data_IF_501680979382
#
_entry.id   IF_501680979382
#
_cell.length_a   1.000
_cell.length_b   1.000
_cell.length_c   1.000
_cell.angle_alpha   90.00
_cell.angle_beta   90.00
_cell.angle_gamma   90.00
#
_symmetry.space_group_name_H-M   'P 1'
#
loop_
_entity.id
_entity.type
_entity.pdbx_description
1 polymer ?
#
# COMPACT_ATOMS: atom_id res chain seq x y z
N UNK A 1 -5.09 -11.36 0.77
CA UNK A 1 -4.58 -10.80 -0.63
C UNK A 1 -5.21 -10.38 -1.18
N UNK A 2 -4.88 -9.19 -2.13
CA UNK A 2 -5.64 -8.47 -2.95
C UNK A 2 -4.74 -9.15 -4.14
N UNK A 3 -5.42 -9.47 -5.20
CA UNK A 3 -5.03 -10.25 -6.07
C UNK A 3 -4.78 -9.27 -7.60
N UNK A 4 -4.90 -7.55 -7.44
CA UNK A 4 -4.40 -6.73 -8.43
C UNK A 4 -3.42 -6.19 -7.83
N UNK A 5 -2.70 -5.83 -6.39
CA UNK A 5 -1.48 -5.55 -6.14
C UNK A 5 -0.33 -6.36 -5.60
N UNK A 6 -1.38 -7.85 -6.02
CA UNK A 6 -0.37 -9.11 -5.30
C UNK A 6 0.34 -8.98 -3.84
N UNK A 7 -0.76 -8.45 -3.03
CA UNK A 7 -0.04 -7.87 -1.43
C UNK A 7 -1.39 -7.89 -0.49
N UNK A 8 -0.72 -7.63 1.31
CA UNK A 8 -2.27 -7.45 1.75
C UNK A 8 -2.80 -6.65 1.46
N UNK A 9 -4.20 -6.92 1.86
CA UNK A 9 -5.63 -6.24 1.68
C UNK A 9 -5.02 -4.63 2.97
N UNK A 10 -5.37 -3.81 2.59
CA UNK A 10 -5.55 -2.68 3.77
C UNK A 10 -6.54 -2.52 4.60
N UNK A 11 -6.69 -1.95 5.65
CA UNK A 11 -7.90 -1.86 6.53
C UNK A 11 -9.20 -0.89 5.35
N UNK A 12 -8.65 -0.57 4.46
CA UNK A 12 -9.82 0.37 3.45
C UNK A 12 -9.80 -0.78 2.16
N UNK A 13 -10.75 -1.88 3.33
CA UNK A 13 -10.75 -2.83 1.47
C UNK A 13 -12.07 -3.24 1.58
N UNK A 14 -12.31 -3.70 0.29
CA UNK A 14 -13.55 -3.63 -0.30
C UNK A 14 -13.72 -5.37 -0.52
N UNK A 15 -15.06 -6.42 -0.41
CA UNK A 15 -15.27 -7.54 -1.13
C UNK A 15 -16.33 -7.50 -2.05
N UNK A 16 -16.46 -8.79 -2.77
CA UNK A 16 -17.04 -9.18 -3.68
C UNK A 16 -18.25 -10.08 -3.01
N UNK A 17 -19.17 -10.33 -3.66
CA UNK A 17 -20.80 -11.04 -2.88
C UNK A 17 -19.98 -12.43 -2.38
N UNK A 18 -19.33 -12.95 -3.32
CA UNK A 18 -18.61 -14.10 -2.74
C UNK A 18 -17.46 -13.98 -1.77
N UNK A 19 -17.08 -12.97 -1.41
CA UNK A 19 -16.26 -13.08 0.08
C UNK A 19 -14.56 -12.52 -0.44
N UNK A 20 -14.24 -12.42 -1.90
CA UNK A 20 -13.05 -11.66 -2.39
C UNK A 20 -12.84 -10.37 -2.14
N UNK A 21 -11.48 -10.12 -1.20
CA UNK A 21 -11.34 -8.87 -0.76
C UNK A 21 -10.32 -8.21 -1.60
N UNK A 22 -10.25 -6.83 -1.85
CA UNK A 22 -9.11 -6.28 -2.27
C UNK A 22 -9.27 -4.81 -1.50
N UNK A 23 -7.53 -3.94 -2.19
CA UNK A 23 -7.67 -2.92 -1.68
C UNK A 23 -8.94 -1.90 -2.06
N UNK A 24 -9.03 -0.96 -1.53
CA UNK A 24 -10.08 0.38 -1.87
C UNK A 24 -9.41 1.02 -3.57
N UNK A 25 -7.84 0.89 -3.70
CA UNK A 25 -7.34 1.69 -4.55
C UNK A 25 -7.04 0.82 -5.42
N UNK A 26 -6.96 -0.33 -5.74
CA UNK A 26 -7.15 -1.49 -6.29
C UNK A 26 -8.58 -1.64 -7.15
N UNK A 27 -9.60 -1.73 -6.18
CA UNK A 27 -11.45 -1.79 -6.66
C UNK A 27 -11.07 -0.78 -7.49
N UNK A 28 -10.78 0.54 -7.34
CA UNK A 28 -11.23 2.01 -8.43
C UNK A 28 -12.32 1.76 -8.69
N UNK A 29 -12.55 1.90 -10.10
CA UNK A 29 -13.81 1.90 -10.66
C UNK A 29 -14.34 0.33 -11.31
N UNK A 30 -13.75 -0.85 -10.56
CA UNK A 30 -13.72 -1.63 -10.92
C UNK A 30 -15.70 -2.44 -10.62
N UNK A 31 -16.36 -2.49 -11.26
CA UNK A 31 -17.59 -3.03 -11.14
C UNK A 31 -17.88 -4.75 -10.99
N UNK A 32 -16.91 -5.19 -10.95
CA UNK A 32 -16.74 -6.88 -11.43
C UNK A 32 -15.37 -7.46 -10.04
N UNK A 33 -16.12 -8.29 -9.69
CA UNK A 33 -15.12 -9.12 -8.94
C UNK A 33 -13.60 -9.44 -10.18
N UNK A 34 -12.70 -9.45 -10.07
CA UNK A 34 -11.48 -9.93 -11.40
C UNK A 34 -11.36 -11.51 -10.56
N UNK A 35 -11.40 -12.11 -9.42
CA UNK A 35 -11.23 -13.42 -9.20
C UNK A 35 -12.16 -14.77 -10.01
N UNK A 36 -13.84 -13.96 -9.07
CA UNK A 36 -14.70 -14.93 -9.51
C UNK A 36 -16.13 -13.94 -10.63
N UNK A 37 -15.81 -13.09 -10.73
CA UNK A 37 -16.47 -12.51 -12.32
C UNK A 37 -18.07 -12.28 -11.54
N UNK A 38 -18.56 -12.18 -10.28
CA UNK A 38 -19.14 -11.48 -9.71
C UNK A 38 -19.42 -10.03 -8.87
N UNK A 39 -20.68 -9.46 -8.92
CA UNK A 39 -20.77 -7.57 -8.19
C UNK A 39 -19.83 -7.94 -7.20
N UNK A 40 -19.29 -6.49 -6.82
CA UNK A 40 -18.44 -6.18 -5.75
C UNK A 40 -19.94 -6.10 -4.87
N UNK A 41 -19.51 -5.73 -3.53
CA UNK A 41 -20.66 -5.87 -2.33
C UNK A 41 -20.66 -4.47 -1.97
N UNK A 42 -22.09 -3.78 -1.40
CA UNK A 42 -21.68 -2.51 -0.98
C UNK A 42 -22.20 -2.89 0.52
N UNK A 43 -21.83 -3.84 0.94
CA UNK A 43 -21.35 -4.30 2.63
C UNK A 43 -19.93 -4.03 2.81
N UNK A 44 -19.33 -3.18 3.66
CA UNK A 44 -18.16 -3.29 3.98
C UNK A 44 -17.77 -4.86 4.38
N UNK A 45 -17.07 -5.29 4.61
CA UNK A 45 -16.55 -6.67 4.78
C UNK A 45 -16.66 -6.83 6.50
N UNK A 46 -16.87 -8.27 7.02
CA UNK A 46 -17.06 -8.45 8.68
C UNK A 46 -16.25 -7.83 9.40
N UNK A 47 -16.60 -7.44 10.41
CA UNK A 47 -15.75 -7.26 11.59
C UNK A 47 -14.81 -7.19 12.21
N UNK A 48 -14.62 -8.87 11.69
CA UNK A 48 -13.60 -9.93 12.42
C UNK A 48 -12.62 -9.88 11.06
N UNK A 49 -12.83 -9.59 9.82
CA UNK A 49 -12.07 -9.67 8.74
C UNK A 49 -11.60 -8.53 9.13
N UNK A 50 -11.96 -7.38 8.98
CA UNK A 50 -11.46 -6.03 9.46
C UNK A 50 -10.49 -6.17 10.49
N UNK A 51 -10.50 -6.74 11.73
CA UNK A 51 -9.69 -6.55 12.72
C UNK A 51 -8.52 -7.66 12.69
N UNK A 52 -8.59 -8.82 11.82
CA UNK A 52 -7.89 -9.74 11.65
C UNK A 52 -6.56 -8.62 10.16
N UNK A 53 -7.08 -8.92 9.50
CA UNK A 53 -6.18 -7.73 8.17
C UNK A 53 -5.89 -6.61 8.93
N UNK A 54 -6.50 -5.96 9.88
CA UNK A 54 -6.06 -4.39 11.14
C UNK A 54 -4.76 -4.96 11.69
N UNK A 55 -4.85 -6.25 11.85
CA UNK A 55 -3.70 -7.02 12.97
C UNK A 55 -2.11 -7.05 11.82
N UNK A 56 -2.43 -7.04 10.81
CA UNK A 56 -0.92 -7.67 9.75
C UNK A 56 -0.33 -6.48 9.71
N UNK A 57 1.33 -6.55 10.04
CA UNK A 57 2.40 -6.19 9.49
C UNK A 57 2.01 -5.35 8.36
N UNK A 58 1.83 -3.52 8.74
CA UNK A 58 1.63 -2.95 7.62
C UNK A 58 2.93 -2.75 6.35
N UNK A 59 2.91 -2.51 4.88
CA UNK A 59 4.18 -2.62 4.21
C UNK A 59 4.24 -0.97 4.27
N UNK A 60 5.97 -0.50 4.00
CA UNK A 60 6.78 0.96 3.47
C UNK A 60 5.40 1.59 2.79
N UNK A 61 5.16 2.66 2.82
CA UNK A 61 4.42 3.51 2.05
C UNK A 61 5.25 3.85 1.00
N UNK A 62 6.36 3.59 0.33
CA UNK A 62 6.93 4.10 -0.40
C UNK A 62 7.58 3.19 -1.63
N UNK A 63 6.91 3.76 -2.89
CA UNK A 63 6.95 2.27 -4.15
C UNK A 63 8.51 1.76 -3.63
N UNK A 64 8.57 0.26 -4.04
CA UNK A 64 9.78 -0.30 -4.03
C UNK A 64 10.50 -0.86 -3.47
N UNK A 65 10.51 -0.39 -2.01
CA UNK A 65 10.93 -0.86 -0.78
C UNK A 65 10.22 -2.26 -0.14
N UNK A 66 9.03 -2.38 -0.40
CA UNK A 66 8.18 -3.49 -0.19
C UNK A 66 8.54 -4.29 1.19
N UNK A 67 9.41 -3.60 2.23
CA UNK A 67 9.25 -4.17 3.71
C UNK A 67 8.07 -4.02 4.18
N UNK A 68 8.05 -5.31 5.29
CA UNK A 68 6.78 -5.07 6.42
C UNK A 68 7.49 -3.98 7.35
N UNK A 69 6.61 -3.50 8.02
CA UNK A 69 7.17 -2.63 9.19
C UNK A 69 5.91 -2.70 10.58
N UNK A 70 6.39 -2.32 11.48
CA UNK A 70 6.46 -2.76 12.62
C UNK A 70 5.30 -1.50 12.78
N UNK A 71 3.66 -2.23 13.49
CA UNK A 71 2.39 -0.83 13.65
C UNK A 71 3.05 0.15 14.17
N UNK A 72 2.49 1.64 13.65
CA UNK A 72 2.96 2.74 14.40
C UNK A 72 4.84 3.33 14.22
N UNK A 73 5.46 2.62 13.89
CA UNK A 73 6.82 2.46 13.42
C UNK A 73 6.94 3.56 12.26
N UNK A 74 7.31 4.60 12.40
CA UNK A 74 7.53 5.46 11.33
C UNK A 74 8.87 5.58 10.83
N UNK A 75 9.73 5.11 12.12
CA UNK A 75 11.06 5.41 11.67
C UNK A 75 11.62 4.56 10.31
N UNK A 76 10.85 3.55 10.27
CA UNK A 76 11.17 3.36 8.54
C UNK A 76 11.19 3.96 7.58
N UNK A 77 9.40 4.21 8.15
CA UNK A 77 8.95 5.42 7.04
C UNK A 77 9.81 6.68 6.25
N UNK A 78 10.00 7.14 7.27
CA UNK A 78 10.99 8.36 7.82
C UNK A 78 12.36 8.16 7.33
N UNK A 79 12.83 7.39 7.18
CA UNK A 79 14.23 6.71 6.78
C UNK A 79 14.18 5.79 5.71
N UNK A 80 13.09 5.56 5.34
CA UNK A 80 13.39 4.12 3.51
C UNK A 80 14.05 4.99 2.49
N UNK A 81 14.89 4.51 2.15
CA UNK A 81 15.97 4.33 1.28
C UNK A 81 15.28 4.86 -0.39
N UNK A 82 14.24 4.36 -0.66
CA UNK A 82 12.83 4.59 -1.84
C UNK A 82 11.90 6.15 -1.04
N UNK A 83 12.56 6.30 -0.25
CA UNK A 83 11.54 8.04 0.41
C UNK A 83 12.05 8.87 -1.16
N UNK A 84 11.17 9.43 -1.85
CA UNK A 84 11.63 10.18 -2.77
C UNK A 84 12.00 12.28 -1.70
N UNK A 85 12.90 12.25 -2.20
CA UNK A 85 13.51 13.23 -1.67
C UNK A 85 14.01 14.84 -3.35
N UNK A 86 14.58 15.19 -2.39
CA UNK A 86 14.91 16.70 -3.50
C UNK A 86 16.06 16.96 -2.59
N UNK A 87 17.22 17.35 -3.67
CA UNK A 87 18.82 17.78 -3.31
C UNK A 87 18.43 19.31 -2.63
N UNK A 88 19.53 19.30 -1.57
CA UNK A 88 19.43 20.92 -0.45
C UNK A 88 20.38 21.77 -1.14
N UNK A 89 21.43 21.34 -2.13
CA UNK A 89 21.84 21.72 -2.52
C UNK A 89 22.01 23.23 -3.17
N UNK A 90 22.49 24.03 -3.21
CA UNK A 90 22.39 25.77 -3.67
C UNK A 90 22.10 25.26 -5.40
N UNK A 91 21.29 25.55 -6.09
CA UNK A 91 21.23 25.99 -7.93
C UNK A 91 21.74 24.19 -7.88
N UNK A 92 20.76 23.43 -7.43
CA UNK A 92 20.12 21.60 -7.74
C UNK A 92 18.83 21.32 -7.84
N UNK A 93 18.37 21.19 -8.66
CA UNK A 93 17.00 20.54 -9.26
C UNK A 93 16.64 19.52 -8.77
N UNK A 94 17.73 18.32 -8.40
CA UNK A 94 17.35 16.74 -8.47
C UNK A 94 16.51 16.25 -7.40
N UNK A 95 16.17 15.19 -8.31
CA UNK A 95 14.80 14.80 -7.56
C UNK A 95 15.21 12.92 -7.64
N UNK A 96 15.01 12.38 -6.50
CA UNK A 96 14.86 10.58 -6.75
C UNK A 96 14.71 10.18 -5.48
N UNK A 97 15.22 9.07 -4.83
CA UNK A 97 15.57 8.25 -3.86
C UNK A 97 16.16 8.61 -2.99
N UNK A 98 16.04 8.16 -1.71
CA UNK A 98 16.69 9.07 -0.79
C UNK A 98 18.25 8.03 -0.43
N UNK A 99 18.55 7.04 -1.21
CA UNK A 99 19.42 5.84 -0.89
C UNK A 99 20.76 6.67 -2.51
N UNK A 100 19.56 7.29 -3.51
CA UNK A 100 20.56 7.87 -4.52
C UNK A 100 21.17 9.26 -4.11
N UNK A 101 20.81 9.92 -2.99
CA UNK A 101 20.99 11.29 -2.69
C UNK A 101 22.64 11.39 -2.73
N UNK A 102 23.28 10.11 -2.04
CA UNK A 102 25.10 10.12 -2.03
C UNK A 102 25.86 10.28 -2.78
N UNK A 103 25.00 9.52 -4.48
CA UNK A 103 25.80 9.47 -5.62
C UNK A 103 25.79 10.56 -6.62
N UNK A 104 24.70 11.29 -5.80
CA UNK A 104 24.20 12.64 -7.03
C UNK A 104 25.45 13.76 -5.98
N UNK A 105 25.14 13.87 -4.88
CA UNK A 105 25.86 15.05 -4.10
C UNK A 105 27.66 15.33 -4.79
#
# INVERSE_FOLDING_TARGET
LCAICLDTVRPEMVQCVNGHLFCSDCRGELEICPTCRDSFSDNNPSGIITQMVGALPPRCRHKNCGRYIKRNDNVHQDYCGFRPTQCKCKDCEWKGCSQDLLEHV
#
